data_IF_827578219041
#
_entry.id   IF_827578219041
#
_cell.length_a   1.000
_cell.length_b   1.000
_cell.length_c   1.000
_cell.angle_alpha   90.00
_cell.angle_beta   90.00
_cell.angle_gamma   90.00
#
_symmetry.space_group_name_H-M   'P 1'
#
loop_
_entity.id
_entity.type
_entity.pdbx_description
1 polymer ?
#
# COMPACT_ATOMS: atom_id res chain seq x y z
N UNK A 1 0.93 -16.26 -1.20
CA UNK A 1 -0.51 -15.93 -0.45
C UNK A 1 -1.60 -16.53 -1.02
N UNK A 2 -2.65 -17.00 -0.52
CA UNK A 2 -3.67 -17.68 -1.17
C UNK A 2 -4.33 -16.79 -1.91
N UNK A 3 -4.83 -15.87 -1.48
CA UNK A 3 -5.52 -14.97 -2.82
C UNK A 3 -4.94 -14.11 -3.89
N UNK A 4 -3.89 -14.45 -3.88
CA UNK A 4 -2.83 -14.17 -5.43
C UNK A 4 -2.56 -15.07 -6.16
N UNK A 5 -2.43 -16.99 -5.36
CA UNK A 5 -2.18 -17.93 -6.00
C UNK A 5 -3.49 -18.30 -6.68
N UNK A 6 -4.70 -17.61 -5.98
CA UNK A 6 -6.19 -17.78 -6.86
C UNK A 6 -6.49 -17.07 -7.90
N UNK A 7 -5.82 -15.75 -7.92
CA UNK A 7 -5.91 -14.41 -9.04
C UNK A 7 -4.89 -14.49 -9.63
N UNK A 8 -4.11 -15.56 -9.81
CA UNK A 8 -2.70 -15.57 -10.24
C UNK A 8 -2.89 -15.22 -12.08
N UNK A 9 -3.49 -16.13 -12.83
CA UNK A 9 -3.58 -15.61 -13.88
C UNK A 9 -4.32 -14.55 -14.67
N UNK A 10 -5.12 -13.79 -13.66
CA UNK A 10 -5.47 -12.76 -13.69
C UNK A 10 -4.70 -11.52 -13.49
N UNK A 11 -4.00 -11.14 -12.30
CA UNK A 11 -3.40 -10.56 -11.62
C UNK A 11 -1.57 -10.47 -12.17
N UNK A 12 -1.27 -11.79 -13.28
CA UNK A 12 0.05 -11.31 -13.65
C UNK A 12 -0.29 -11.10 -15.07
N UNK A 13 -1.69 -10.89 -15.36
CA UNK A 13 -1.26 -9.59 -16.88
C UNK A 13 -1.37 -8.21 -16.79
N UNK A 14 -0.86 -7.72 -15.61
CA UNK A 14 -1.26 -6.28 -15.52
C UNK A 14 0.80 -5.99 -15.39
N UNK A 15 0.72 -4.94 -16.19
CA UNK A 15 2.57 -4.49 -16.71
C UNK A 15 2.86 -3.63 -15.86
N UNK A 16 2.04 -3.15 -15.16
CA UNK A 16 2.60 -2.39 -13.72
C UNK A 16 2.29 -2.73 -12.92
N UNK A 17 2.37 -1.96 -11.68
CA UNK A 17 2.64 -2.46 -10.32
C UNK A 17 1.36 -1.53 -10.08
N UNK A 18 1.44 -0.21 -10.41
CA UNK A 18 0.12 1.29 -10.94
C UNK A 18 -1.09 0.44 -11.27
N UNK A 19 -1.24 -0.37 -12.15
CA UNK A 19 -2.19 -0.76 -13.04
C UNK A 19 -2.93 -2.04 -12.08
N UNK A 20 -2.02 -2.81 -11.36
CA UNK A 20 -2.41 -3.48 -10.27
C UNK A 20 -3.23 -3.17 -8.96
N UNK A 21 -2.22 -2.14 -8.50
CA UNK A 21 -2.96 -1.32 -7.58
C UNK A 21 -4.27 -0.80 -7.70
N UNK A 22 -4.40 0.20 -9.03
CA UNK A 22 -5.80 0.40 -9.43
C UNK A 22 -6.97 -1.02 -9.23
N UNK A 23 -6.75 -1.48 -10.21
CA UNK A 23 -7.23 -2.65 -10.35
C UNK A 23 -7.81 -3.47 -8.69
N UNK A 24 -6.57 -3.41 -7.52
CA UNK A 24 -6.97 -3.85 -6.19
C UNK A 24 -8.34 -3.39 -5.53
N UNK A 25 -8.03 -1.72 -5.73
CA UNK A 25 -8.81 -1.07 -4.93
C UNK A 25 -10.09 -0.53 -5.40
N UNK A 26 -10.77 -1.91 -6.51
CA UNK A 26 -11.91 -1.87 -6.76
C UNK A 26 -12.34 -3.04 -6.50
N UNK A 27 -11.58 -3.79 -6.10
CA UNK A 27 -11.98 -5.66 -4.97
C UNK A 27 -12.45 -4.91 -3.78
N UNK A 28 -13.57 -6.12 -3.04
CA UNK A 28 -13.91 -6.08 -1.97
C UNK A 28 -12.67 -6.59 -1.32
N UNK A 29 -12.19 -6.33 -0.86
CA UNK A 29 -10.58 -6.82 -0.41
C UNK A 29 -10.94 -6.63 1.34
N UNK A 30 -11.11 -5.68 1.70
CA UNK A 30 -11.55 -5.68 3.16
C UNK A 30 -13.07 -6.56 3.78
N UNK A 31 -13.72 -6.52 2.76
CA UNK A 31 -14.83 -7.74 3.00
C UNK A 31 -14.53 -8.77 3.17
N UNK A 32 -13.51 -9.33 2.22
CA UNK A 32 -13.21 -10.68 1.91
C UNK A 32 -12.24 -10.90 3.10
N UNK A 33 -11.45 -10.41 3.39
CA UNK A 33 -10.79 -10.45 4.71
C UNK A 33 -11.61 -10.85 5.98
N UNK A 34 -12.71 -9.71 6.36
CA UNK A 34 -13.31 -9.85 7.52
C UNK A 34 -14.50 -11.51 7.27
N UNK A 35 -14.75 -11.38 6.19
CA UNK A 35 -15.82 -12.44 5.54
C UNK A 35 -14.93 -14.20 6.07
N UNK A 36 -13.36 -14.51 5.54
CA UNK A 36 -12.43 -14.95 5.91
C UNK A 36 -12.05 -15.58 7.23
N UNK A 37 -11.97 -14.11 7.68
CA UNK A 37 -12.03 -14.51 9.72
C UNK A 37 -12.61 -15.14 10.26
N UNK A 38 -14.45 -14.45 9.77
CA UNK A 38 -15.27 -15.22 10.39
C UNK A 38 -15.40 -16.28 10.22
N UNK A 39 -15.33 -16.67 9.17
CA UNK A 39 -15.87 -18.41 8.77
C UNK A 39 -14.58 -18.96 9.13
N UNK A 40 -13.39 -18.49 10.10
CA UNK A 40 -12.38 -19.28 10.60
C UNK A 40 -12.50 -18.60 12.51
N UNK A 41 -13.63 -18.48 12.59
CA UNK A 41 -14.50 -18.43 14.22
C UNK A 41 -13.75 -17.01 14.73
N UNK A 42 -13.24 -16.04 14.00
CA UNK A 42 -13.39 -14.47 14.54
C UNK A 42 -14.42 -13.51 14.11
N UNK A 43 -14.77 -13.50 15.12
CA UNK A 43 -16.51 -12.66 14.94
C UNK A 43 -16.14 -11.41 14.29
N UNK A 44 -16.73 -10.80 13.86
CA UNK A 44 -16.65 -9.30 12.82
C UNK A 44 -17.23 -8.41 13.93
N UNK A 45 -15.87 -7.47 13.79
CA UNK A 45 -16.24 -6.42 14.55
C UNK A 45 -16.33 -5.04 13.88
N UNK A 46 -17.30 -4.58 13.29
CA UNK A 46 -17.49 -3.62 12.29
C UNK A 46 -16.77 -2.10 11.99
N UNK A 47 -17.09 -1.69 13.82
CA UNK A 47 -16.56 -0.23 14.11
C UNK A 47 -15.28 -0.48 13.82
N UNK A 48 -14.13 -1.50 14.95
CA UNK A 48 -12.68 -1.60 14.68
C UNK A 48 -12.09 -1.71 13.39
N UNK A 49 -12.87 -2.77 12.28
CA UNK A 49 -13.05 -2.72 10.26
C UNK A 49 -13.14 -1.75 9.80
N UNK A 50 -13.92 -0.85 10.23
CA UNK A 50 -14.37 0.63 9.83
C UNK A 50 -13.16 1.15 10.00
N UNK A 51 -12.81 1.71 11.30
CA UNK A 51 -11.19 2.62 12.15
C UNK A 51 -10.05 2.18 11.35
N UNK A 52 -9.97 0.86 11.09
CA UNK A 52 -8.61 0.73 10.44
C UNK A 52 -8.69 0.07 9.40
N UNK A 53 -9.86 -0.02 8.37
CA UNK A 53 -10.07 -0.16 7.05
C UNK A 53 -8.85 0.64 6.13
N UNK A 54 -8.58 1.66 6.15
CA UNK A 54 -7.36 1.92 5.09
C UNK A 54 -6.05 1.64 5.13
N UNK A 55 -5.81 1.27 6.75
CA UNK A 55 -4.53 0.68 6.66
C UNK A 55 -4.65 -0.53 6.75
N UNK A 56 -5.71 -1.80 6.50
CA UNK A 56 -5.90 -3.13 6.12
C UNK A 56 -5.61 -2.82 4.76
N UNK A 57 -6.78 -2.23 4.26
CA UNK A 57 -6.55 -2.11 2.63
C UNK A 57 -5.20 -2.27 2.29
N UNK A 58 -4.46 -0.98 2.39
CA UNK A 58 -3.06 -0.82 1.53
C UNK A 58 -2.13 -1.74 2.15
N UNK A 59 -2.07 -2.64 3.18
CA UNK A 59 -1.15 -3.79 3.56
C UNK A 59 -1.85 -5.03 2.75
N UNK A 60 -3.02 -4.64 2.46
CA UNK A 60 -3.32 -6.39 1.47
C UNK A 60 -3.09 -6.22 -0.02
N UNK A 61 -3.12 -4.62 -0.52
CA UNK A 61 -2.84 -4.11 -1.91
C UNK A 61 -0.90 -4.11 -2.16
N UNK A 62 -0.63 -3.76 -0.92
CA UNK A 62 1.11 -3.67 -1.07
C UNK A 62 1.50 -5.34 -1.29
N UNK A 63 0.88 -6.16 -0.07
CA UNK A 63 1.27 -7.08 -0.32
C UNK A 63 0.96 -8.26 -1.53
N UNK A 64 0.09 -8.08 -1.74
CA UNK A 64 -0.63 -8.71 -3.37
C UNK A 64 0.44 -8.05 -4.82
N UNK A 65 0.80 -6.67 -4.49
CA UNK A 65 1.50 -6.13 -5.61
C UNK A 65 3.01 -6.70 -5.57
N UNK A 66 3.46 -7.11 -4.26
CA UNK A 66 4.75 -7.57 -3.89
C UNK A 66 4.94 -9.19 -4.34
N UNK A 67 3.53 -9.94 -4.47
CA UNK A 67 3.82 -11.00 -5.43
C UNK A 67 3.89 -11.29 -7.03
N UNK A 68 3.65 -9.86 -7.52
CA UNK A 68 3.84 -9.66 -9.19
C UNK A 68 4.90 -9.08 -9.18
N UNK A 69 5.41 -7.95 -8.32
CA UNK A 69 6.39 -6.62 -8.75
C UNK A 69 7.83 -6.71 -8.04
N UNK A 70 7.88 -7.29 -6.89
CA UNK A 70 8.42 -7.80 -6.10
C UNK A 70 8.78 -6.21 -4.85
N UNK A 71 9.91 -6.60 -4.10
CA UNK A 71 9.89 -5.66 -3.24
C UNK A 71 9.95 -4.22 -3.12
N UNK A 72 10.89 -3.71 -4.55
CA UNK A 72 10.39 -2.27 -4.27
C UNK A 72 8.96 -2.03 -4.86
N UNK A 73 8.34 -2.57 -5.26
CA UNK A 73 6.47 -2.06 -5.82
C UNK A 73 5.99 -2.50 -4.28
N UNK A 74 6.65 -3.00 -3.45
CA UNK A 74 5.84 -3.51 -2.16
C UNK A 74 5.94 -2.13 -1.05
N UNK A 75 6.81 -1.23 -1.12
CA UNK A 75 7.29 -0.02 -0.68
C UNK A 75 6.75 0.97 -1.26
N UNK A 76 6.76 0.85 -2.70
CA UNK A 76 6.49 2.10 -3.36
C UNK A 76 4.51 2.09 -3.26
N UNK A 77 3.77 0.84 -3.17
CA UNK A 77 2.89 0.63 -2.70
C UNK A 77 2.49 1.19 -1.36
N UNK A 78 2.60 0.43 -0.56
CA UNK A 78 2.48 0.70 0.91
C UNK A 78 3.01 1.97 1.37
N UNK A 79 4.21 2.78 1.03
CA UNK A 79 4.14 4.08 1.59
C UNK A 79 3.50 5.49 0.26
N UNK A 80 2.73 5.08 -1.01
CA UNK A 80 2.22 5.36 -1.43
C UNK A 80 1.50 6.92 -1.37
N UNK A 81 0.76 6.96 -0.11
CA UNK A 81 -0.06 7.97 0.14
C UNK A 81 0.26 8.33 1.90
N UNK A 82 1.63 8.00 2.10
CA UNK A 82 2.36 8.06 3.27
C UNK A 82 2.97 9.54 3.20
N UNK A 83 2.38 10.76 4.00
CA UNK A 83 2.84 12.32 3.53
C UNK A 83 4.14 12.45 4.25
N UNK A 84 4.94 11.63 5.26
CA UNK A 84 6.23 11.60 5.62
C UNK A 84 7.30 11.12 4.35
N UNK A 85 6.84 10.17 3.84
CA UNK A 85 7.76 9.67 2.94
C UNK A 85 7.23 10.61 1.28
N UNK A 86 6.30 10.86 1.12
CA UNK A 86 5.84 11.89 0.14
C UNK A 86 7.16 13.16 0.46
N UNK A 87 7.35 14.33 1.48
CA UNK A 87 7.83 14.73 1.84
C UNK A 87 8.90 15.02 1.88
N UNK A 88 9.39 13.78 2.78
CA UNK A 88 11.26 13.35 2.42
C UNK A 88 11.68 13.14 0.67
N UNK A 89 10.83 12.30 -0.12
CA UNK A 89 11.02 12.21 -1.57
C UNK A 89 11.21 13.71 -2.65
N UNK A 90 9.86 14.56 -1.86
CA UNK A 90 10.02 16.02 -2.26
C UNK A 90 11.24 16.75 -2.03
N UNK A 91 11.64 16.92 -0.51
CA UNK A 91 12.83 17.59 -0.01
C UNK A 91 14.48 17.05 -0.97
N UNK A 92 14.45 15.68 -1.16
CA UNK A 92 15.80 14.89 -1.92
C UNK A 92 15.76 15.60 -3.32
N UNK A 93 14.42 15.50 -3.81
CA UNK A 93 14.32 15.81 -5.17
C UNK A 93 14.41 17.62 -5.37
N UNK A 94 14.24 18.46 -4.34
CA UNK A 94 14.80 19.69 -4.64
C UNK A 94 15.90 20.13 -4.14
N UNK A 95 16.81 19.16 -3.56
CA UNK A 95 18.02 19.67 -2.71
C UNK A 95 17.83 20.35 -1.53
N UNK A 96 16.89 20.28 -1.06
CA UNK A 96 16.95 20.70 0.34
C UNK A 96 17.43 20.03 1.51
N UNK A 97 17.56 18.84 1.51
CA UNK A 97 17.76 17.48 2.08
C UNK A 97 19.78 17.63 2.20
N UNK A 98 20.13 18.37 1.42
CA UNK A 98 21.50 18.27 1.78
C UNK A 98 22.37 18.89 2.94
N UNK A 99 23.33 18.56 2.83
CA UNK A 99 23.93 18.78 4.21
C UNK A 99 23.72 21.12 4.51
N UNK A 100 24.56 21.62 3.36
CA UNK A 100 24.40 23.08 3.34
C UNK A 100 23.08 23.04 3.66
N UNK A 101 21.61 22.65 2.79
CA UNK A 101 20.64 23.20 3.16
C UNK A 101 19.77 23.24 4.22
N UNK A 102 20.05 22.20 5.06
CA UNK A 102 19.54 21.46 6.04
C UNK A 102 20.28 22.99 7.03
N UNK A 103 21.96 22.87 6.87
CA UNK A 103 22.21 23.87 7.90
C UNK A 103 21.45 25.57 7.45
N UNK A 104 21.29 25.76 6.61
CA UNK A 104 20.92 27.11 5.85
C UNK A 104 19.38 27.23 6.15
N UNK A 105 18.38 26.07 6.62
CA UNK A 105 17.24 26.04 6.84
C UNK A 105 16.15 26.15 5.71
N UNK A 106 16.72 25.79 4.46
CA UNK A 106 16.09 25.74 3.75
C UNK A 106 14.90 24.76 3.31
N UNK A 107 14.73 24.06 3.54
CA UNK A 107 13.71 22.91 4.06
C UNK A 107 11.80 23.86 4.70
N UNK A 108 12.14 24.51 5.29
CA UNK A 108 11.14 25.67 6.05
C UNK A 108 10.22 26.16 5.18
N UNK A 109 10.16 26.35 3.72
CA UNK A 109 9.91 27.64 3.30
C UNK A 109 8.68 26.67 2.65
#
# INVERSE_FOLDING_TARGET
MIYSDMYRGRLGGFVTWQELYKYLRQQPLLLNLASFADNNGIRRRPYYIQESGELLENTMYAYIVRNFFGEEAFWAAYYKEDPLIKRGVELIEKGEASHDAVINEEYRD
#
